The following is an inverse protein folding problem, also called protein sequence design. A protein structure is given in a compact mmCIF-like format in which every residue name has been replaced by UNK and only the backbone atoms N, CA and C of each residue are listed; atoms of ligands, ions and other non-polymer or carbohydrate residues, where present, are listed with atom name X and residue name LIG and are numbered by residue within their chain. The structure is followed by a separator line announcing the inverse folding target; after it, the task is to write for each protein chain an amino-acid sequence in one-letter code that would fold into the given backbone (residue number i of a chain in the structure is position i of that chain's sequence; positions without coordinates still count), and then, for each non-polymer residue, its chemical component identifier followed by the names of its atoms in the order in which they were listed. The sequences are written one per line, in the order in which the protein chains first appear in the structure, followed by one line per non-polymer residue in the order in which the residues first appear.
data_IF_694368417899
#
_entry.id   IF_694368417899
#
_cell.length_a   1.000
_cell.length_b   1.000
_cell.length_c   1.000
_cell.angle_alpha   90.00
_cell.angle_beta   90.00
_cell.angle_gamma   90.00
#
_symmetry.space_group_name_H-M   'P 1'
#
loop_
_entity.id
_entity.type
_entity.pdbx_description
1 polymer ?
#
# COMPACT_ATOMS: atom_id res chain seq x y z
N UNK A 1 -18.76 -1.74 -16.38
CA UNK A 1 -17.59 -1.69 -15.49
C UNK A 1 -16.40 -1.41 -16.09
N UNK A 2 -15.40 -0.60 -15.50
CA UNK A 2 -13.90 0.01 -16.21
C UNK A 2 -13.36 -0.88 -14.96
N UNK A 3 -12.24 -2.23 -15.47
CA UNK A 3 -11.42 -2.52 -14.27
C UNK A 3 -10.24 -2.04 -14.63
N UNK A 4 -9.63 -1.94 -13.33
CA UNK A 4 -7.97 -1.31 -13.56
C UNK A 4 -7.22 -2.58 -13.70
N UNK A 5 -6.84 -2.54 -14.71
CA UNK A 5 -5.65 -3.84 -15.24
C UNK A 5 -4.48 -3.93 -14.14
N UNK A 6 -4.77 -3.55 -12.88
CA UNK A 6 -3.28 -3.49 -12.51
C UNK A 6 -3.34 -4.06 -10.86
N UNK A 7 -5.16 -4.35 -10.52
CA UNK A 7 -5.42 -4.02 -9.19
C UNK A 7 -6.14 -5.03 -8.92
N UNK A 8 -6.83 -5.05 -10.17
CA UNK A 8 -8.66 -5.74 -10.76
C UNK A 8 -9.54 -5.03 -9.95
N UNK A 9 -9.40 -3.64 -9.28
CA UNK A 9 -10.20 -3.25 -8.39
C UNK A 9 -11.07 -2.68 -8.78
N UNK A 10 -12.59 -2.45 -8.02
CA UNK A 10 -13.69 -1.28 -8.52
C UNK A 10 -13.50 -0.15 -8.74
N UNK A 11 -12.92 0.29 -9.95
CA UNK A 11 -12.71 1.77 -10.03
C UNK A 11 -13.96 2.83 -9.58
N UNK A 12 -15.72 2.25 -9.72
CA UNK A 12 -16.70 2.81 -9.70
C UNK A 12 -16.98 3.33 -8.09
N UNK A 13 -15.84 2.03 -7.41
CA UNK A 13 -16.10 1.88 -5.55
C UNK A 13 -15.43 3.01 -5.39
N UNK A 14 -13.95 3.03 -6.00
CA UNK A 14 -12.99 4.15 -5.53
C UNK A 14 -13.28 5.50 -5.79
N UNK A 15 -14.29 5.73 -7.02
CA UNK A 15 -14.61 7.03 -7.46
C UNK A 15 -15.56 7.53 -6.22
N UNK A 16 -16.79 6.89 -5.91
CA UNK A 16 -17.74 6.44 -4.80
C UNK A 16 -17.02 7.30 -3.40
N UNK A 17 -15.96 6.47 -2.95
CA UNK A 17 -15.61 6.95 -1.76
C UNK A 17 -14.65 7.76 -1.87
N UNK A 18 -13.84 8.42 -2.94
CA UNK A 18 -13.38 9.73 -3.44
C UNK A 18 -13.75 10.84 -3.03
N UNK A 19 -15.00 10.95 -3.35
CA UNK A 19 -16.13 12.14 -3.79
C UNK A 19 -16.64 11.86 -2.46
N UNK A 20 -17.21 10.99 -1.51
CA UNK A 20 -17.67 10.97 -0.51
C UNK A 20 -16.91 11.69 0.90
N UNK A 21 -15.43 10.76 0.69
CA UNK A 21 -14.61 11.50 1.59
C UNK A 21 -13.39 12.22 1.25
N UNK A 22 -13.52 13.27 0.97
CA UNK A 22 -12.69 14.39 -0.05
C UNK A 22 -11.67 14.74 1.29
N UNK A 23 -10.31 14.40 1.03
CA UNK A 23 -9.35 15.27 2.41
C UNK A 23 -9.45 16.64 2.48
N UNK A 24 -9.40 17.03 1.57
CA UNK A 24 -9.59 18.80 1.52
C UNK A 24 -10.74 19.05 2.58
N UNK A 25 -11.72 18.93 2.20
CA UNK A 25 -13.22 19.19 2.99
C UNK A 25 -12.99 18.68 4.32
N UNK A 26 -12.38 17.72 4.85
CA UNK A 26 -12.15 17.01 6.17
C UNK A 26 -11.11 18.08 6.90
N UNK A 27 -9.99 18.77 6.26
CA UNK A 27 -9.08 19.13 6.82
C UNK A 27 -9.74 20.96 7.10
N UNK A 28 -10.06 21.46 5.92
CA UNK A 28 -10.99 22.87 5.87
C UNK A 28 -12.07 23.23 7.43
N UNK A 29 -12.95 21.77 7.79
CA UNK A 29 -13.41 22.01 8.30
C UNK A 29 -12.81 21.41 9.91
N UNK A 30 -12.03 20.83 10.12
CA UNK A 30 -10.69 21.29 11.19
C UNK A 30 -10.12 22.06 11.77
N UNK A 31 -9.58 22.69 10.50
CA UNK A 31 -8.88 23.74 10.57
C UNK A 31 -9.93 25.30 11.01
N UNK A 32 -10.74 25.59 10.48
CA UNK A 32 -12.07 26.08 11.30
C UNK A 32 -11.99 25.49 12.29
N UNK A 33 -12.39 24.68 12.77
CA UNK A 33 -12.58 24.57 14.18
C UNK A 33 -11.47 24.67 15.06
N UNK A 34 -9.92 24.31 15.26
CA UNK A 34 -9.50 24.98 15.58
C UNK A 34 -8.79 25.82 15.75
N UNK A 35 -9.05 26.93 14.82
CA UNK A 35 -8.58 28.42 15.31
C UNK A 35 -8.28 28.95 16.79
N UNK A 36 -7.45 29.12 16.70
CA UNK A 36 -6.85 29.61 18.51
C UNK A 36 -7.49 28.75 19.60
N UNK A 37 -7.06 27.71 19.37
CA UNK A 37 -7.01 26.56 20.48
C UNK A 37 -6.40 26.27 21.13
N UNK A 38 -6.22 26.01 22.19
CA UNK A 38 -4.92 24.99 22.88
C UNK A 38 -4.76 23.68 22.71
N UNK A 39 -3.65 23.45 22.33
CA UNK A 39 -3.13 21.96 22.15
C UNK A 39 -3.61 20.97 22.38
N UNK A 40 -4.43 21.02 23.72
CA UNK A 40 -5.42 20.11 24.88
C UNK A 40 -6.81 19.68 24.17
N UNK A 41 -7.27 20.70 23.54
CA UNK A 41 -8.88 21.02 22.84
C UNK A 41 -8.55 20.76 21.65
N UNK A 42 -7.21 21.10 20.33
CA UNK A 42 -7.13 20.80 19.29
C UNK A 42 -6.74 19.01 19.62
N UNK A 43 -5.87 18.55 20.19
CA UNK A 43 -6.04 17.21 20.72
C UNK A 43 -7.86 16.24 20.41
N UNK A 44 -7.83 16.76 21.32
CA UNK A 44 -9.34 16.51 21.24
C UNK A 44 -10.57 16.62 20.19
N UNK A 45 -10.75 17.81 19.58
CA UNK A 45 -11.32 17.68 18.36
C UNK A 45 -10.45 16.52 17.34
N UNK A 46 -9.24 16.43 17.09
CA UNK A 46 -8.53 15.80 16.43
C UNK A 46 -9.03 14.23 16.22
N UNK A 47 -9.54 13.80 17.38
CA UNK A 47 -9.62 12.51 17.68
C UNK A 47 -11.44 12.61 17.28
N UNK A 48 -12.05 13.77 17.56
CA UNK A 48 -13.18 13.76 17.01
C UNK A 48 -13.68 13.77 15.49
N UNK A 49 -12.99 14.40 15.13
CA UNK A 49 -13.35 14.91 13.41
C UNK A 49 -12.43 13.73 12.92
N UNK A 50 -11.21 13.75 12.54
CA UNK A 50 -10.51 12.38 11.93
C UNK A 50 -10.62 11.32 12.59
N UNK A 51 -11.36 10.85 13.60
CA UNK A 51 -11.85 9.24 14.02
C UNK A 51 -13.16 8.88 13.70
N UNK A 52 -14.28 10.33 13.70
CA UNK A 52 -15.09 10.13 12.90
C UNK A 52 -15.14 10.00 11.42
N UNK A 53 -14.30 10.41 10.87
CA UNK A 53 -14.04 10.61 9.39
C UNK A 53 -13.60 9.22 8.88
N UNK A 54 -12.32 8.65 9.30
CA UNK A 54 -11.86 7.57 9.46
C UNK A 54 -13.00 5.93 9.83
N UNK A 55 -13.72 6.31 10.49
CA UNK A 55 -15.15 4.99 11.00
C UNK A 55 -15.68 5.15 9.57
N UNK A 56 -16.61 5.88 9.32
CA UNK A 56 -17.69 6.50 8.13
C UNK A 56 -17.00 5.92 7.34
N UNK A 57 -15.83 6.02 6.50
CA UNK A 57 -15.16 5.61 5.36
C UNK A 57 -14.51 4.45 5.29
N UNK A 58 -14.72 3.79 6.74
CA UNK A 58 -14.58 1.81 6.71
C UNK A 58 -16.06 1.73 6.77
N UNK A 59 -17.07 2.23 7.16
CA UNK A 59 -18.13 1.56 6.95
C UNK A 59 -18.85 1.83 6.28
N UNK A 60 -18.64 2.71 5.40
CA UNK A 60 -19.04 2.73 4.09
C UNK A 60 -18.39 2.19 3.24
N UNK A 61 -17.43 2.04 3.32
CA UNK A 61 -16.66 0.92 1.96
C UNK A 61 -16.85 -0.36 2.48
N UNK A 62 -16.79 -0.94 3.81
CA UNK A 62 -17.86 -2.08 4.34
C UNK A 62 -19.17 -2.05 3.57
N UNK A 63 -19.93 -1.31 3.69
CA UNK A 63 -21.26 -1.71 2.72
C UNK A 63 -21.23 -1.64 1.28
N UNK A 64 -20.55 -0.91 0.48
CA UNK A 64 -19.83 -1.31 -0.60
C UNK A 64 -19.26 -2.41 -0.86
N UNK A 65 -18.60 -3.14 -0.19
CA UNK A 65 -17.78 -3.91 -0.48
C UNK A 65 -18.25 -5.35 -0.71
N UNK A 66 -19.28 -5.37 0.40
CA UNK A 66 -20.16 -6.56 0.08
C UNK A 66 -21.84 -6.43 -0.37
N UNK A 67 -21.50 -5.45 -1.93
CA UNK A 67 -22.51 -5.35 -2.72
C UNK A 67 -22.24 -5.95 -3.69
N UNK A 68 -22.25 -6.84 -4.63
CA UNK A 68 -21.93 -7.86 -5.82
C UNK A 68 -21.42 -6.93 -7.28
N UNK A 69 -22.19 -5.92 -7.48
CA UNK A 69 -21.64 -4.66 -8.37
C UNK A 69 -20.27 -4.06 -8.01
N UNK A 70 -19.80 -4.30 -6.55
CA UNK A 70 -18.39 -3.75 -6.06
C UNK A 70 -17.33 -4.37 -6.10
N UNK A 71 -17.73 -5.90 -5.82
CA UNK A 71 -17.22 -6.83 -5.62
C UNK A 71 -16.10 -7.12 -6.64
N UNK A 72 -14.79 -7.08 -6.50
CA UNK A 72 -14.08 -7.70 -7.68
C UNK A 72 -13.22 -9.13 -7.80
N UNK A 73 -13.44 -9.75 -8.52
CA UNK A 73 -12.76 -11.50 -8.43
C UNK A 73 -11.20 -11.73 -7.56
N UNK A 74 -10.63 -10.95 -7.44
CA UNK A 74 -9.77 -11.44 -6.23
C UNK A 74 -10.15 -11.11 -4.46
N UNK A 75 -11.19 -10.03 -4.61
CA UNK A 75 -11.93 -9.86 -3.37
C UNK A 75 -12.91 -11.40 -2.92
N UNK A 76 -13.34 -11.91 -3.94
CA UNK A 76 -14.53 -12.90 -4.09
C UNK A 76 -14.03 -14.07 -3.71
N UNK A 77 -12.50 -14.54 -4.27
CA UNK A 77 -11.90 -15.48 -4.28
C UNK A 77 -10.89 -15.25 -2.66
N UNK A 78 -10.61 -13.70 -1.83
CA UNK A 78 -10.36 -13.69 -0.60
C UNK A 78 -11.15 -14.09 0.07
N UNK A 79 -12.39 -13.88 -0.36
CA UNK A 79 -13.88 -14.15 0.95
C UNK A 79 -13.98 -15.45 0.86
N UNK A 80 -13.99 -16.57 -0.04
CA UNK A 80 -13.93 -17.71 -0.27
C UNK A 80 -12.88 -18.59 0.92
N UNK A 81 -11.75 -18.01 0.54
CA UNK A 81 -10.90 -18.54 1.32
C UNK A 81 -10.69 -18.09 2.62
N UNK A 82 -11.27 -17.21 2.81
CA UNK A 82 -11.58 -16.24 4.82
C UNK A 82 -12.42 -17.47 5.43
N UNK A 83 -13.33 -17.61 4.81
CA UNK A 83 -14.62 -18.40 5.14
C UNK A 83 -14.45 -19.68 5.77
N UNK A 84 -13.11 -20.36 5.17
CA UNK A 84 -12.72 -21.54 5.53
C UNK A 84 -12.03 -21.78 7.37
N UNK A 85 -12.86 -22.54 8.59
CA UNK A 85 -12.60 -22.51 9.54
C UNK A 85 -11.28 -22.23 10.12
N UNK A 86 -10.06 -22.55 9.87
CA UNK A 86 -8.63 -22.37 10.27
C UNK A 86 -8.20 -21.21 9.53
N UNK A 87 -8.48 -20.47 8.50
CA UNK A 87 -8.21 -18.75 8.04
C UNK A 87 -8.68 -17.77 8.45
N UNK A 88 -9.93 -17.50 8.63
CA UNK A 88 -10.53 -16.45 8.63
C UNK A 88 -10.45 -15.24 8.07
N UNK A 89 -10.66 -14.01 8.52
CA UNK A 89 -10.43 -12.49 7.43
C UNK A 89 -8.72 -12.06 6.85
N UNK A 90 -8.30 -12.40 8.55
CA UNK A 90 -6.70 -11.85 8.23
C UNK A 90 -5.69 -12.49 8.11
N UNK A 91 -4.76 -12.42 7.23
CA UNK A 91 -4.59 -10.79 6.79
C UNK A 91 -5.11 -10.42 5.52
N UNK A 92 -5.57 -11.67 4.80
CA UNK A 92 -5.63 -11.22 3.51
C UNK A 92 -7.27 -10.37 2.98
N UNK A 93 -8.35 -10.53 3.66
CA UNK A 93 -9.10 -9.64 3.80
C UNK A 93 -9.27 -8.71 4.08
N UNK A 94 -8.12 -8.33 5.80
CA UNK A 94 -8.26 -6.87 5.65
C UNK A 94 -7.25 -6.14 5.01
N UNK A 95 -6.43 -6.55 4.36
CA UNK A 95 -5.47 -5.95 3.00
C UNK A 95 -6.00 -5.44 2.34
N UNK A 96 -7.25 -5.97 1.53
CA UNK A 96 -7.96 -5.49 0.39
C UNK A 96 -8.87 -4.47 0.92
N UNK A 97 -9.39 -4.70 2.05
CA UNK A 97 -10.33 -3.20 2.58
C UNK A 97 -8.97 -2.03 2.96
N UNK A 98 -8.05 -2.47 3.13
CA UNK A 98 -7.14 -1.47 4.20
C UNK A 98 -6.55 -0.53 1.91
N UNK A 99 -6.62 -1.55 0.82
CA UNK A 99 -5.74 -1.10 -0.44
C UNK A 99 -7.30 0.06 -0.78
N UNK A 100 -8.33 -0.35 -0.73
CA UNK A 100 -9.40 0.33 -1.34
C UNK A 100 -9.67 1.72 -0.37
N UNK A 101 -9.13 1.44 0.66
CA UNK A 101 -9.64 2.57 1.30
C UNK A 101 -8.47 4.00 1.56
N UNK A 102 -7.70 3.47 1.44
CA UNK A 102 -6.24 4.40 0.87
C UNK A 102 -5.98 4.21 -0.63
N UNK A 103 -6.30 3.54 -1.51
CA UNK A 103 -6.35 4.08 -2.84
C UNK A 103 -7.82 5.11 -3.20
N UNK A 104 -8.68 5.28 -2.65
CA UNK A 104 -9.67 5.89 -2.26
C UNK A 104 -9.57 7.45 -2.30
N UNK A 105 -8.77 6.85 -1.35
CA UNK A 105 -8.40 8.25 -0.66
C UNK A 105 -7.22 9.17 -1.16
N UNK A 106 -6.23 8.68 -1.81
CA UNK A 106 -5.06 9.07 -2.01
C UNK A 106 -5.70 9.10 -3.51
N UNK A 107 -5.84 9.33 -4.71
CA UNK A 107 -5.96 9.25 -6.10
C UNK A 107 -4.11 9.50 -7.20
N UNK A 108 -3.15 9.80 -6.13
CA UNK A 108 -1.97 9.82 -6.29
C UNK A 108 -1.32 8.53 -6.30
N UNK A 109 -1.99 7.52 -5.45
CA UNK A 109 -1.10 6.84 -4.38
C UNK A 109 -1.28 5.54 -5.75
N UNK A 110 -0.34 5.19 -6.21
CA UNK A 110 -0.57 4.18 -7.60
C UNK A 110 -0.66 2.70 -6.96
N UNK A 111 -0.25 2.64 -5.71
CA UNK A 111 -0.24 1.35 -4.48
C UNK A 111 -0.01 1.59 -3.15
N UNK A 112 -0.94 0.91 -2.76
CA UNK A 112 -0.86 0.60 -0.83
C UNK A 112 0.64 -0.10 -0.68
N UNK A 113 1.82 0.70 -0.13
CA UNK A 113 3.20 -0.11 -0.27
C UNK A 113 3.11 -1.19 1.39
N UNK A 114 2.46 -2.66 0.63
CA UNK A 114 2.34 -3.92 1.61
C UNK A 114 4.01 -4.46 1.93
N UNK A 115 4.62 -4.41 2.98
CA UNK A 115 5.72 -4.65 3.26
C UNK A 115 5.72 -6.28 4.21
N UNK A 116 4.69 -6.20 4.57
CA UNK A 116 4.35 -7.99 5.18
C UNK A 116 2.59 -8.16 5.20
N UNK A 117 2.79 -9.76 4.94
CA UNK A 117 1.26 -9.97 5.08
C UNK A 117 1.14 -10.91 5.44
N UNK A 118 1.19 -11.66 6.69
CA UNK A 118 1.04 -13.29 7.11
C UNK A 118 -0.13 -13.25 8.10
N UNK A 119 -0.49 -14.68 8.58
CA UNK A 119 -1.46 -14.78 9.59
C UNK A 119 -1.02 -14.01 11.13
N UNK A 120 0.05 -13.26 11.13
CA UNK A 120 0.83 -12.66 12.54
C UNK A 120 0.67 -11.31 11.71
N UNK A 121 0.99 -10.55 11.02
CA UNK A 121 1.05 -9.43 10.94
C UNK A 121 0.62 -8.97 9.33
N UNK A 122 0.24 -8.11 9.43
CA UNK A 122 -0.35 -7.11 8.01
C UNK A 122 0.73 -5.26 8.52
N UNK A 123 1.61 -5.29 7.41
CA UNK A 123 2.14 -3.81 7.59
C UNK A 123 1.99 -3.19 6.11
N UNK A 124 1.98 -2.06 6.31
CA UNK A 124 2.01 -1.03 4.89
C UNK A 124 2.13 -0.07 5.34
N UNK A 125 2.65 1.15 4.39
CA UNK A 125 3.33 2.35 4.34
C UNK A 125 2.38 2.80 3.64
N UNK A 126 2.15 4.38 3.67
CA UNK A 126 2.19 5.74 2.83
C UNK A 126 3.23 6.79 2.96
N UNK A 127 3.76 7.32 1.93
CA UNK A 127 4.64 8.13 1.90
C UNK A 127 3.64 9.67 1.92
N UNK A 128 4.27 10.90 2.22
CA UNK A 128 4.27 11.82 2.54
C UNK A 128 3.39 12.35 1.46
N UNK A 129 4.47 12.43 0.03
CA UNK A 129 4.25 12.56 -1.07
C UNK A 129 2.65 12.03 -1.49
N UNK A 130 2.31 11.20 -1.48
CA UNK A 130 0.98 10.46 -1.85
C UNK A 130 -0.23 10.33 -0.59
N UNK A 131 0.35 10.99 0.29
CA UNK A 131 -1.06 11.22 1.50
C UNK A 131 -1.55 12.89 1.45
N UNK A 132 -3.05 12.77 0.56
CA UNK A 132 -4.00 13.78 0.23
C UNK A 132 -4.41 14.51 1.63
N UNK A 133 -4.40 13.94 2.97
CA UNK A 133 -4.97 14.37 4.14
C UNK A 133 -3.55 14.98 4.56
N UNK A 134 -2.32 14.56 4.54
CA UNK A 134 -1.29 15.26 5.35
C UNK A 134 -0.87 16.06 4.41
N UNK A 135 -0.95 16.75 2.81
CA UNK A 135 -0.67 17.47 1.97
C UNK A 135 -1.99 18.46 2.55
N UNK A 136 -2.73 18.65 2.60
CA UNK A 136 -4.14 19.15 2.84
C UNK A 136 -4.11 19.73 4.17
N UNK A 137 -3.39 19.42 4.71
CA UNK A 137 -3.59 19.34 6.56
C UNK A 137 -2.03 20.91 6.27
N UNK A 138 -0.67 20.24 5.37
CA UNK A 138 0.41 21.06 5.61
C UNK A 138 -0.34 22.52 5.19
N UNK A 139 -1.24 22.41 3.72
CA UNK A 139 -1.51 23.84 3.34
C UNK A 139 -2.29 24.86 4.10
N UNK A 140 -3.00 23.95 5.21
CA UNK A 140 -3.96 24.99 6.00
C UNK A 140 -4.03 25.25 7.33
N UNK A 141 -2.88 24.10 7.64
CA UNK A 141 -2.65 24.62 9.58
C UNK A 141 -1.34 24.69 9.76
N UNK A 142 -1.24 25.26 10.79
CA UNK A 142 0.10 25.94 11.55
C UNK A 142 1.14 24.69 11.52
N UNK A 143 2.18 24.45 11.67
CA UNK A 143 3.00 23.57 11.94
C UNK A 143 2.90 23.07 13.43
N UNK A 144 3.03 24.07 14.38
CA UNK A 144 2.21 23.62 16.08
C UNK A 144 1.13 22.47 15.70
N UNK A 145 -0.05 23.15 14.95
CA UNK A 145 -0.97 22.06 14.71
C UNK A 145 -0.17 20.67 14.12
N UNK A 146 0.46 20.71 12.96
CA UNK A 146 0.66 19.82 12.23
C UNK A 146 1.54 18.83 12.84
N UNK A 147 2.05 19.43 13.70
CA UNK A 147 3.05 18.09 14.42
C UNK A 147 2.54 17.54 15.77
N UNK A 148 1.11 17.90 15.75
CA UNK A 148 0.56 17.36 16.77
C UNK A 148 -0.51 15.79 15.55
N UNK A 149 0.13 15.69 14.49
CA UNK A 149 -0.52 14.68 13.55
C UNK A 149 -1.59 14.22 13.86
N UNK A 150 -2.88 15.38 14.00
CA UNK A 150 -4.56 14.98 14.17
C UNK A 150 -4.61 13.72 13.23
N UNK A 151 -4.49 13.39 12.09
CA UNK A 151 -4.53 12.58 11.05
C UNK A 151 -4.52 10.99 11.43
N UNK A 152 -3.53 11.20 12.48
CA UNK A 152 -3.17 10.03 13.01
C UNK A 152 -4.46 9.32 13.36
N UNK A 153 -5.41 10.16 14.15
CA UNK A 153 -6.76 9.39 14.54
C UNK A 153 -7.71 8.76 13.26
N UNK A 154 -8.04 9.81 12.02
CA UNK A 154 -8.45 8.91 11.08
C UNK A 154 -8.10 7.76 10.46
N UNK A 155 -6.71 7.36 10.47
CA UNK A 155 -5.97 5.94 10.01
C UNK A 155 -6.00 4.68 11.27
N UNK A 156 -6.27 5.15 12.55
CA UNK A 156 -6.03 4.47 13.49
C UNK A 156 -7.78 4.03 13.51
N UNK A 157 -8.48 4.51 14.10
CA UNK A 157 -10.43 4.59 13.52
C UNK A 157 -10.27 3.90 12.83
N UNK A 158 -10.03 3.95 11.53
CA UNK A 158 -10.37 3.10 9.95
C UNK A 158 -9.99 1.96 9.98
N UNK A 159 -8.72 1.38 10.82
CA UNK A 159 -8.01 -0.24 10.50
C UNK A 159 -8.94 -0.75 12.41
N UNK A 160 -9.21 0.33 13.50
CA UNK A 160 -10.10 -0.54 14.19
C UNK A 160 -11.40 -1.08 14.32
N UNK A 161 -11.53 -0.21 13.00
CA UNK A 161 -12.82 -0.44 12.78
C UNK A 161 -13.31 -1.76 11.76
N UNK A 162 -12.48 -1.79 10.94
CA UNK A 162 -12.18 -2.79 10.12
C UNK A 162 -11.89 -4.12 10.63
N UNK A 163 -11.16 -4.07 11.71
CA UNK A 163 -10.65 -5.21 12.54
C UNK A 163 -12.17 -5.71 12.90
N UNK A 164 -12.92 -5.05 14.02
CA UNK A 164 -13.99 -4.96 15.18
C UNK A 164 -15.06 -5.48 13.73
N UNK A 165 -15.20 -4.59 12.76
CA UNK A 165 -15.95 -5.50 11.74
C UNK A 165 -15.77 -6.66 11.05
N UNK A 166 -14.80 -6.99 11.17
CA UNK A 166 -14.39 -8.36 10.66
C UNK A 166 -14.08 -9.39 11.71
N UNK A 167 -14.77 -9.23 13.29
CA UNK A 167 -14.60 -10.07 13.94
C UNK A 167 -12.73 -10.57 14.44
N UNK A 168 -11.84 -9.75 14.02
CA UNK A 168 -10.54 -9.77 14.79
C UNK A 168 -10.09 -9.17 15.78
N UNK A 169 -10.58 -10.15 16.99
CA UNK A 169 -10.33 -8.97 17.89
C UNK A 169 -8.87 -8.99 19.20
N UNK A 170 -7.89 -9.81 17.92
CA UNK A 170 -6.62 -10.27 18.59
C UNK A 170 -5.48 -9.62 17.69
N UNK A 171 -6.20 -8.74 17.33
CA UNK A 171 -5.12 -8.12 16.34
C UNK A 171 -5.41 -6.14 17.29
N UNK A 172 -3.98 -5.68 17.20
CA UNK A 172 -3.81 -4.59 17.06
C UNK A 172 -3.16 -3.57 16.36
N UNK A 173 -3.54 -2.18 15.61
CA UNK A 173 -3.49 -1.37 15.02
C UNK A 173 -1.81 -0.26 15.88
N UNK A 174 -0.91 -0.38 15.05
CA UNK A 174 0.16 0.31 15.42
C UNK A 174 0.57 0.74 14.50
N UNK A 175 1.36 2.53 14.72
CA UNK A 175 1.92 3.01 13.99
C UNK A 175 3.47 3.17 14.23
N UNK A 176 4.27 2.49 13.68
CA UNK A 176 5.38 2.64 14.12
C UNK A 176 6.37 3.42 13.55
N UNK A 177 6.20 4.54 13.04
CA UNK A 177 6.69 5.68 12.16
C UNK A 177 5.57 6.24 11.39
N UNK A 178 5.68 7.62 11.74
CA UNK A 178 4.46 8.89 11.24
C UNK A 178 5.39 9.64 10.61
N UNK A 179 4.37 10.58 9.77
CA UNK A 179 4.55 11.31 8.44
C UNK A 179 5.57 12.83 9.10
N UNK A 180 5.54 12.90 10.54
CA UNK A 180 6.55 14.19 10.61
C UNK A 180 8.00 13.72 11.06
N UNK A 181 8.01 12.62 11.25
CA UNK A 181 9.40 12.43 12.34
C UNK A 181 10.41 11.61 10.78
N UNK A 182 9.57 10.26 9.66
CA UNK A 182 10.04 9.69 9.31
C UNK A 182 9.57 9.68 7.63
N UNK A 183 8.87 11.18 7.96
CA UNK A 183 8.32 11.26 5.58
C UNK A 183 7.60 10.49 5.47
N UNK A 184 7.24 9.46 6.04
CA UNK A 184 5.87 8.42 5.88
C UNK A 184 5.31 7.65 7.02
N UNK A 185 3.89 7.35 6.88
CA UNK A 185 3.63 6.64 8.00
C UNK A 185 3.32 5.39 7.57
N UNK A 186 4.28 4.29 8.68
CA UNK A 186 4.05 3.23 8.69
C UNK A 186 3.12 2.34 9.77
N UNK A 187 1.90 1.62 9.24
CA UNK A 187 0.94 0.73 9.93
C UNK A 187 1.46 -0.33 9.55
N UNK A 188 1.47 -0.85 11.01
CA UNK A 188 1.44 -2.89 11.56
C UNK A 188 -0.31 -3.26 12.00
N UNK A 189 -0.67 -4.13 11.98
CA UNK A 189 -1.86 -4.45 12.20
C UNK A 189 -1.43 -6.49 12.70
N UNK A 190 -1.15 -6.16 14.14
CA UNK A 190 -0.25 -7.37 14.67
C UNK A 190 -1.03 -8.00 15.26
N UNK A 191 -1.24 -9.76 15.43
CA UNK A 191 -1.76 -10.45 16.44
C UNK A 191 -0.45 -10.68 17.10
N UNK A 192 -0.45 -10.49 18.62
CA UNK A 192 0.45 -10.92 19.35
C UNK A 192 0.07 -12.45 19.73
N UNK A 193 -1.18 -13.18 19.72
CA UNK A 193 -1.75 -14.54 20.07
C UNK A 193 -1.80 -15.37 18.82
N UNK A 194 -1.11 -16.40 18.06
CA UNK A 194 -1.43 -17.05 17.33
C UNK A 194 -1.85 -18.70 17.43
N UNK A 195 -2.58 -19.42 17.57
CA UNK A 195 -2.69 -20.45 17.59
C UNK A 195 -2.15 -21.12 15.99
N UNK A 196 -1.65 -21.60 15.28
CA UNK A 196 -0.80 -22.41 13.87
C UNK A 196 -2.01 -23.48 13.91
N UNK A 197 -2.66 -23.84 13.02
CA UNK A 197 -3.12 -25.08 12.61
C UNK A 197 -1.70 -26.09 12.91
N UNK A 198 -1.81 -27.14 13.74
CA UNK A 198 -0.41 -28.31 14.09
C UNK A 198 -0.54 -29.00 12.46
N UNK A 199 -1.97 -29.27 12.13
CA UNK A 199 -2.02 -30.13 10.64
C UNK A 199 -1.01 -29.29 9.86
N UNK A 200 0.06 -29.91 9.32
CA UNK A 200 0.65 -29.41 8.03
C UNK A 200 -0.59 -29.38 6.80
N UNK A 201 -0.93 -28.25 6.09
CA UNK A 201 -1.63 -28.12 5.58
C UNK A 201 -0.71 -28.77 3.98
N UNK A 202 -1.39 -29.64 3.59
CA UNK A 202 -1.35 -30.54 2.19
C UNK A 202 -0.05 -31.11 2.21
N UNK A 203 0.09 -31.94 2.17
CA UNK A 203 0.69 -33.29 1.40
C UNK A 203 0.85 -32.60 0.08
N UNK A 204 2.09 -32.15 -0.60
CA UNK A 204 1.94 -31.62 -1.97
C UNK A 204 2.04 -33.15 -2.20
N UNK A 205 0.94 -33.38 -2.99
CA UNK A 205 0.55 -34.81 -4.26
C UNK A 205 1.68 -33.78 -4.90
N UNK A 206 2.94 -34.19 -5.41
CA UNK A 206 4.08 -34.18 -6.82
C UNK A 206 3.35 -34.04 -7.97
N UNK A 207 2.36 -33.63 -7.87
CA UNK A 207 1.63 -33.10 -9.65
C UNK A 207 1.44 -31.28 -9.40
N UNK A 208 3.40 -31.14 -9.82
CA UNK A 208 3.25 -29.64 -9.94
C UNK A 208 2.89 -29.80 -11.35
N UNK A 209 1.92 -28.87 -11.89
CA UNK A 209 1.98 -28.25 -13.00
C UNK A 209 3.12 -27.71 -13.47
N UNK A 210 3.14 -28.54 -14.85
CA UNK A 210 4.48 -28.04 -15.97
C UNK A 210 4.78 -26.33 -16.32
N UNK A 211 3.35 -25.80 -15.78
CA UNK A 211 3.17 -23.77 -16.25
C UNK A 211 4.66 -23.39 -15.35
N UNK A 212 4.59 -23.94 -14.44
CA UNK A 212 6.08 -23.14 -13.91
C UNK A 212 7.29 -22.97 -15.02
N UNK A 213 7.51 -23.92 -15.76
CA UNK A 213 8.86 -23.99 -16.67
C UNK A 213 8.57 -23.32 -17.97
N UNK A 214 7.94 -22.56 -18.26
CA UNK A 214 8.12 -20.94 -19.03
C UNK A 214 8.94 -20.10 -17.85
N UNK A 215 9.91 -20.39 -17.90
CA UNK A 215 10.77 -18.76 -17.36
C UNK A 215 11.17 -18.65 -18.71
N UNK A 216 11.00 -16.97 -18.75
CA UNK A 216 11.92 -16.64 -19.36
C UNK A 216 13.34 -16.39 -19.25
N UNK A 217 13.96 -16.87 -20.47
CA UNK A 217 15.01 -17.04 -20.44
C UNK A 217 15.90 -16.09 -19.83
N UNK A 218 16.60 -16.02 -18.84
CA UNK A 218 16.85 -15.43 -18.10
C UNK A 218 18.96 -16.04 -17.52
N UNK A 219 19.55 -15.12 -18.20
CA UNK A 219 20.58 -15.51 -18.12
C UNK A 219 21.11 -14.35 -17.30
N UNK A 220 20.84 -14.76 -15.93
CA UNK A 220 21.38 -14.27 -14.59
C UNK A 220 22.51 -14.25 -14.32
N UNK A 221 23.13 -15.49 -14.77
CA UNK A 221 24.45 -16.09 -14.56
C UNK A 221 25.39 -14.92 -15.08
N UNK A 222 25.73 -14.30 -16.09
CA UNK A 222 26.63 -13.52 -16.70
C UNK A 222 27.29 -12.33 -15.73
N UNK A 223 28.55 -12.77 -16.16
CA UNK A 223 29.60 -11.74 -15.23
C UNK A 223 29.73 -10.24 -16.02
N UNK A 224 28.38 -9.78 -16.67
CA UNK A 224 28.34 -8.58 -17.34
C UNK A 224 28.24 -7.64 -16.01
N UNK A 225 28.54 -6.65 -16.33
CA UNK A 225 29.08 -5.51 -15.25
C UNK A 225 27.62 -4.46 -16.08
N UNK A 226 27.30 -4.64 -16.69
CA UNK A 226 25.88 -3.80 -17.35
C UNK A 226 24.71 -4.87 -17.81
N UNK A 227 23.84 -5.19 -17.00
CA UNK A 227 22.52 -5.89 -17.11
C UNK A 227 20.95 -4.92 -17.81
N UNK A 228 20.95 -4.90 -18.88
CA UNK A 228 19.52 -4.64 -19.51
C UNK A 228 18.39 -5.24 -19.36
N UNK A 229 17.16 -5.09 -18.17
CA UNK A 229 15.93 -4.90 -18.80
C UNK A 229 15.23 -3.83 -19.64
N UNK A 230 14.36 -4.55 -20.34
CA UNK A 230 13.37 -4.01 -21.32
C UNK A 230 12.02 -3.88 -20.86
N UNK A 231 11.56 -3.23 -19.83
CA UNK A 231 9.92 -3.83 -19.61
C UNK A 231 9.01 -2.94 -20.43
N UNK A 232 9.27 -1.81 -21.88
CA UNK A 232 8.18 -1.54 -22.36
C UNK A 232 6.86 -1.93 -22.54
N UNK A 233 6.84 -3.22 -23.21
CA UNK A 233 5.95 -3.64 -23.09
C UNK A 233 4.66 -5.10 -21.83
N UNK A 234 5.68 -4.82 -20.79
CA UNK A 234 5.17 -5.39 -19.75
C UNK A 234 3.98 -4.36 -19.02
N UNK A 235 2.92 -5.57 -18.55
CA UNK A 235 1.70 -4.79 -17.60
C UNK A 235 2.35 -4.42 -16.28
N UNK A 236 2.20 -3.53 -15.69
CA UNK A 236 2.54 -2.65 -14.89
C UNK A 236 3.42 -3.55 -13.17
N UNK A 237 1.98 -4.90 -12.98
CA UNK A 237 2.26 -5.82 -12.33
C UNK A 237 3.81 -6.73 -12.65
N UNK A 238 3.57 -6.71 -13.66
CA UNK A 238 5.06 -7.55 -14.53
C UNK A 238 6.41 -6.66 -14.06
N UNK A 239 6.18 -5.81 -14.44
CA UNK A 239 7.18 -4.66 -14.46
C UNK A 239 7.54 -4.65 -13.12
N UNK A 240 6.89 -4.57 -12.10
CA UNK A 240 7.91 -4.64 -10.81
C UNK A 240 8.06 -6.04 -10.37
N UNK A 241 7.57 -7.32 -10.18
CA UNK A 241 7.97 -8.62 -10.53
C UNK A 241 9.84 -8.51 -11.05
N UNK A 242 9.39 -8.78 -12.44
CA UNK A 242 11.00 -8.87 -13.08
C UNK A 242 11.78 -7.51 -12.70
N UNK A 243 11.50 -6.33 -12.29
CA UNK A 243 12.27 -5.42 -12.04
C UNK A 243 13.74 -5.76 -10.74
N UNK A 244 12.31 -6.44 -9.21
CA UNK A 244 12.23 -7.00 -7.98
C UNK A 244 13.48 -7.79 -7.99
N UNK A 245 13.37 -8.79 -9.10
CA UNK A 245 14.20 -10.22 -8.93
C UNK A 245 15.28 -9.74 -9.79
N UNK A 246 15.39 -8.78 -10.27
CA UNK A 246 16.65 -8.78 -11.08
C UNK A 246 17.78 -7.78 -10.32
N UNK A 247 17.09 -6.82 -9.52
CA UNK A 247 18.07 -6.05 -8.41
C UNK A 247 18.76 -6.62 -7.43
N UNK A 248 17.85 -7.28 -6.69
CA UNK A 248 17.53 -8.62 -5.66
C UNK A 248 19.29 -9.43 -6.20
N UNK A 249 19.70 -9.68 -7.35
CA UNK A 249 20.63 -10.81 -7.46
C UNK A 249 21.34 -9.79 -8.02
N UNK A 250 21.58 -8.22 -8.26
CA UNK A 250 22.96 -7.52 -9.00
C UNK A 250 23.45 -7.72 -8.09
N UNK A 251 25.33 -7.90 -7.81
CA UNK A 251 26.25 -8.05 -7.15
C UNK A 251 27.37 -6.53 -7.36
N UNK A 252 28.23 -6.72 -6.10
CA UNK A 252 28.77 -5.31 -6.14
C UNK A 252 29.41 -5.11 -7.81
N UNK A 253 29.26 -4.10 -7.90
CA UNK A 253 30.54 -3.74 -9.14
C UNK A 253 29.08 -3.37 -10.41
N UNK A 254 27.76 -4.53 -9.92
CA UNK A 254 26.68 -4.61 -11.33
C UNK A 254 25.50 -3.40 -11.47
N UNK A 255 25.83 -2.91 -12.46
CA UNK A 255 24.60 -2.21 -13.05
C UNK A 255 23.10 -2.48 -13.39
N UNK A 256 21.82 -2.49 -13.25
CA UNK A 256 20.70 -2.83 -13.91
C UNK A 256 20.43 -1.45 -14.49
N UNK A 257 20.23 -1.98 -15.87
CA UNK A 257 19.55 -0.72 -16.12
C UNK A 257 17.81 -0.63 -16.86
N UNK A 258 16.90 -0.29 -16.55
CA UNK A 258 15.76 -0.66 -16.53
C UNK A 258 14.89 0.35 -17.99
N UNK A 259 14.42 -0.16 -18.86
CA UNK A 259 13.98 0.95 -19.79
C UNK A 259 12.19 0.73 -19.56
N UNK A 260 11.74 1.56 -19.81
CA UNK A 260 10.05 1.39 -19.32
C UNK A 260 9.33 2.76 -20.42
N UNK A 261 7.94 2.05 -20.42
CA UNK A 261 7.40 3.27 -21.36
C UNK A 261 6.59 4.27 -20.26
N UNK A 262 6.22 4.15 -19.28
CA UNK A 262 6.21 4.61 -18.12
C UNK A 262 7.15 5.02 -17.06
N UNK A 263 6.81 6.14 -16.05
CA UNK A 263 7.61 6.86 -14.83
C UNK A 263 8.45 5.51 -14.21
N UNK A 264 9.05 5.68 -14.11
CA UNK A 264 9.97 4.62 -13.22
C UNK A 264 9.87 5.71 -11.85
N UNK A 265 10.04 6.82 -10.79
CA UNK A 265 9.91 6.96 -9.97
C UNK A 265 9.58 6.11 -8.68
N UNK A 266 8.01 5.29 -8.98
CA UNK A 266 8.09 3.96 -7.92
C UNK A 266 9.60 3.03 -7.80
N UNK A 267 10.25 2.64 -8.52
CA UNK A 267 11.39 2.29 -8.58
C UNK A 267 12.22 2.75 -7.47
N UNK A 268 12.99 3.77 -7.55
CA UNK A 268 13.60 4.71 -6.90
C UNK A 268 13.27 4.30 -5.12
N UNK A 269 11.70 4.92 -5.53
CA UNK A 269 10.94 5.01 -4.26
C UNK A 269 11.35 3.54 -3.51
N UNK A 270 10.88 2.55 -4.26
CA UNK A 270 10.63 1.13 -3.21
C UNK A 270 11.93 0.47 -3.06
N UNK A 271 13.08 1.58 -3.68
CA UNK A 271 14.45 0.04 -3.66
C UNK A 271 14.81 1.48 -2.35
N UNK A 272 14.71 3.12 -2.00
CA UNK A 272 14.71 3.51 -0.65
C UNK A 272 14.06 2.83 0.35
N UNK A 273 13.12 2.30 0.46
CA UNK A 273 12.44 1.61 1.48
C UNK A 273 12.43 0.12 1.62
N UNK A 274 12.32 -0.80 0.63
CA UNK A 274 12.68 -1.79 0.71
C UNK A 274 14.20 -1.99 0.93
N UNK A 275 14.84 -1.40 0.77
CA UNK A 275 16.62 -1.81 0.64
C UNK A 275 17.43 -0.71 0.65
N UNK A 276 17.33 0.17 1.99
CA UNK A 276 17.79 1.30 2.40
C UNK A 276 19.36 1.36 2.58
N UNK A 277 19.83 2.20 1.52
CA UNK A 277 21.54 2.47 1.54
C UNK A 277 22.15 1.22 0.79
N UNK A 278 20.91 0.38 0.15
CA UNK A 278 21.63 -0.72 -0.37
C UNK A 278 21.84 -0.55 -1.90
N UNK A 279 20.91 0.01 -2.19
CA UNK A 279 21.21 0.61 -4.07
C UNK A 279 20.91 2.39 -4.08
N UNK A 280 22.02 2.28 -5.12
CA UNK A 280 21.44 4.28 -6.03
C UNK A 280 21.10 3.65 -7.06
N UNK A 281 20.20 4.69 -7.01
CA UNK A 281 18.57 4.60 -8.23
C UNK A 281 19.28 5.75 -8.89
N UNK A 282 19.44 5.84 -10.31
CA UNK A 282 19.26 7.24 -10.98
C UNK A 282 18.24 7.35 -12.18
N UNK A 283 17.47 8.24 -12.09
CA UNK A 283 16.14 7.96 -13.45
C UNK A 283 16.80 8.89 -14.24
N UNK A 284 16.38 8.33 -15.33
CA UNK A 284 16.97 9.52 -17.04
C UNK A 284 15.53 9.43 -17.79
N UNK A 285 15.29 10.69 -18.56
CA UNK A 285 14.41 10.45 -19.94
C UNK A 285 14.77 11.01 -20.85
N UNK A 286 14.97 9.67 -21.73
CA UNK A 286 15.20 9.55 -22.91
C UNK A 286 13.91 10.45 -23.84
N UNK A 287 14.02 11.79 -24.14
CA UNK A 287 12.96 12.46 -24.88
C UNK A 287 13.17 11.89 -26.33
N UNK A 288 13.87 11.77 -26.76
CA UNK A 288 14.03 11.14 -27.84
C UNK A 288 13.10 9.51 -28.67
N UNK A 289 13.75 8.81 -27.45
CA UNK A 289 12.95 7.32 -27.34
C UNK A 289 11.39 7.29 -26.86
N UNK A 290 10.85 8.69 -26.17
CA UNK A 290 10.08 8.65 -25.13
C UNK A 290 10.04 7.70 -24.28
N UNK A 291 11.19 7.32 -23.55
CA UNK A 291 11.34 6.33 -22.80
C UNK A 291 11.96 6.63 -21.19
N UNK A 292 11.53 6.08 -20.40
CA UNK A 292 12.12 6.45 -18.68
C UNK A 292 13.11 5.26 -18.47
N UNK A 293 14.53 5.42 -18.33
CA UNK A 293 15.50 4.65 -17.92
C UNK A 293 15.53 4.69 -16.32
N UNK A 294 15.61 3.90 -15.61
CA UNK A 294 16.56 3.69 -13.96
C UNK A 294 17.96 2.92 -14.07
N UNK A 295 18.88 3.61 -13.78
CA UNK A 295 20.02 2.97 -13.86
C UNK A 295 20.14 2.98 -11.67
N UNK A 296 20.13 0.95 -11.83
CA UNK A 296 20.28 0.92 -11.01
C UNK A 296 21.75 0.22 -9.95
N UNK A 297 22.38 0.56 -9.10
CA UNK A 297 23.29 -0.21 -9.07
C UNK A 297 23.43 -0.46 -7.56
N UNK A 298 24.15 -1.62 -7.11
CA UNK A 298 24.23 -2.30 -5.88
C UNK A 298 25.62 -1.76 -4.90
N UNK A 299 25.19 -1.01 -4.18
CA UNK A 299 26.07 -0.13 -3.06
C UNK A 299 26.69 -0.69 -1.87
#
# INVERSE_FOLDING_TARGET
MKWDPIFDLNRDMLDILANEFDPSVLVDDFASKTAGKQPTEIEALSKDVFGKYGNLLMERLLDLGDRKEYMDRAYELLKEYADRPDTGPFPYVIQRFIEVAYLAINPKLYEVGILECNVRNMEFWIDKNDCNIFAAMTEKLSEDVLNLLPCRHACACLQNKLLQAKGVNDAAALQPMNMIDDDLCKFSLFREHIILPTVPRMSWDETTSDASRAGAQHVLDSDEKEILLDIRNLIPKKIIYETGGHYDRLKYGQVLKVLSSGDLQWLEKRLRMLRPGQFRCVLEKDEKQGCHTAIIERV
#
